data_IF_440199860217
#
_entry.id   IF_440199860217
#
_cell.length_a   1.000
_cell.length_b   1.000
_cell.length_c   1.000
_cell.angle_alpha   90.00
_cell.angle_beta   90.00
_cell.angle_gamma   90.00
#
_symmetry.space_group_name_H-M   'P 1'
#
loop_
_entity.id
_entity.type
_entity.pdbx_description
1 polymer ?
#
# COMPACT_ATOMS: atom_id res chain seq x y z
N UNK A 1 18.48 53.76 37.17
CA UNK A 1 17.17 52.39 37.05
C UNK A 1 16.84 51.92 35.93
N UNK A 2 17.63 51.14 35.40
CA UNK A 2 17.82 50.65 34.12
C UNK A 2 17.10 49.34 33.79
N UNK A 3 16.09 49.17 33.63
CA UNK A 3 15.88 47.30 33.72
C UNK A 3 15.98 46.49 32.57
N UNK A 4 16.93 45.87 32.33
CA UNK A 4 17.22 44.33 31.76
C UNK A 4 16.31 43.73 31.13
N UNK A 5 16.34 43.24 30.18
CA UNK A 5 15.50 42.48 29.31
C UNK A 5 15.75 40.61 29.62
N UNK A 6 14.51 40.25 30.09
CA UNK A 6 13.95 38.79 30.18
C UNK A 6 14.85 38.07 28.87
N UNK A 7 15.95 37.57 28.46
CA UNK A 7 16.22 36.25 27.85
C UNK A 7 14.92 35.24 28.18
N UNK A 8 14.60 35.31 27.19
CA UNK A 8 13.59 33.97 26.77
C UNK A 8 14.19 32.84 26.56
N UNK A 9 14.47 32.01 26.93
CA UNK A 9 15.22 30.25 26.51
C UNK A 9 14.85 29.61 25.13
N UNK A 10 15.85 29.48 24.49
CA UNK A 10 15.93 29.04 22.91
C UNK A 10 14.97 27.77 23.00
N UNK A 11 14.48 27.34 21.93
CA UNK A 11 13.67 25.92 22.32
C UNK A 11 14.86 24.73 22.13
N UNK A 12 15.26 24.05 22.80
CA UNK A 12 16.18 23.13 22.78
C UNK A 12 15.94 22.37 21.62
N UNK A 13 17.32 22.05 20.82
CA UNK A 13 16.99 21.26 19.33
C UNK A 13 16.32 19.81 20.09
N UNK A 14 15.01 19.34 19.34
CA UNK A 14 14.52 17.96 19.41
C UNK A 14 15.78 17.10 19.03
N UNK A 15 16.76 15.94 19.34
CA UNK A 15 16.92 15.39 19.44
C UNK A 15 16.57 15.08 18.17
N UNK A 16 16.42 14.57 16.53
CA UNK A 16 16.20 13.72 15.44
C UNK A 16 16.98 12.66 16.30
N UNK A 17 16.05 11.86 16.80
CA UNK A 17 16.43 10.36 16.23
C UNK A 17 16.17 9.99 15.24
N UNK A 18 16.76 9.67 14.10
CA UNK A 18 17.17 9.07 13.11
C UNK A 18 16.82 7.63 13.58
N UNK A 19 15.58 7.08 13.50
CA UNK A 19 15.52 5.52 13.24
C UNK A 19 16.11 5.43 12.07
N UNK A 20 17.76 5.00 11.96
CA UNK A 20 18.36 4.33 11.56
C UNK A 20 17.55 2.71 11.80
N UNK A 21 17.00 1.93 10.63
CA UNK A 21 16.64 1.11 10.41
C UNK A 21 17.61 -0.22 10.98
N UNK A 22 17.41 -0.66 12.14
CA UNK A 22 18.77 -1.51 12.59
C UNK A 22 17.95 -2.54 11.88
N UNK A 23 18.47 -2.49 10.59
CA UNK A 23 17.65 -4.15 9.98
C UNK A 23 18.68 -5.35 10.02
N UNK A 24 17.60 -5.94 11.13
CA UNK A 24 17.50 -7.41 11.12
C UNK A 24 16.64 -8.43 9.98
N UNK A 25 17.30 -8.52 8.96
CA UNK A 25 16.18 -9.70 8.20
C UNK A 25 16.25 -10.99 8.71
N UNK A 26 15.50 -11.37 8.71
CA UNK A 26 14.61 -11.75 7.07
C UNK A 26 12.82 -11.22 7.34
N UNK A 27 12.62 -10.13 7.72
CA UNK A 27 11.39 -9.96 7.40
C UNK A 27 11.45 -8.55 6.38
N UNK A 28 11.63 -8.43 5.44
CA UNK A 28 11.59 -8.21 4.05
C UNK A 28 10.41 -7.78 3.94
N UNK A 29 9.03 -8.34 4.16
CA UNK A 29 7.60 -8.92 3.84
C UNK A 29 7.17 -8.25 4.67
N UNK A 30 7.53 -7.46 5.87
CA UNK A 30 6.36 -7.44 6.67
C UNK A 30 7.33 -6.84 8.22
N UNK A 31 7.07 -5.76 8.26
CA UNK A 31 7.36 -5.21 9.63
C UNK A 31 6.50 -4.41 10.88
N UNK A 32 6.13 -5.21 11.95
CA UNK A 32 5.21 -4.51 12.67
C UNK A 32 5.74 -4.44 14.57
N UNK A 33 5.34 -3.24 14.51
CA UNK A 33 5.97 -2.62 15.71
C UNK A 33 4.48 -2.35 16.88
N UNK A 34 4.74 -2.28 18.17
CA UNK A 34 3.92 -1.90 19.26
C UNK A 34 4.69 -0.52 19.73
N UNK A 35 4.21 0.42 19.90
CA UNK A 35 4.11 2.04 20.05
C UNK A 35 4.01 1.94 21.09
N UNK A 36 5.15 1.69 22.14
CA UNK A 36 4.86 1.76 23.87
C UNK A 36 5.10 3.51 24.41
N UNK A 37 4.33 4.35 25.14
CA UNK A 37 4.77 5.54 25.47
C UNK A 37 6.16 5.78 26.36
N UNK A 38 6.79 6.75 25.28
CA UNK A 38 7.69 7.36 25.27
C UNK A 38 7.56 8.80 25.96
N UNK A 39 8.98 9.43 26.53
CA UNK A 39 8.70 10.62 26.80
C UNK A 39 9.16 11.81 25.61
N UNK A 40 9.64 10.81 24.49
CA UNK A 40 9.73 11.46 23.56
C UNK A 40 8.75 11.50 21.52
N UNK A 41 8.47 12.66 21.33
CA UNK A 41 8.27 12.12 19.87
C UNK A 41 9.00 11.11 18.78
N UNK A 42 8.05 10.18 18.62
CA UNK A 42 8.45 9.84 17.49
C UNK A 42 8.27 9.98 16.00
N UNK A 43 9.02 9.85 15.08
CA UNK A 43 9.12 10.42 13.60
C UNK A 43 9.48 9.02 12.75
N UNK A 44 8.17 8.49 11.91
CA UNK A 44 8.59 7.65 10.23
C UNK A 44 8.40 8.72 9.21
N UNK A 45 9.68 8.91 8.78
CA UNK A 45 10.04 9.79 7.19
C UNK A 45 9.44 8.24 6.45
N UNK A 46 8.83 7.99 5.57
CA UNK A 46 8.26 7.15 4.63
C UNK A 46 8.67 7.28 3.54
N UNK A 47 9.15 6.82 2.72
CA UNK A 47 10.14 6.85 1.77
C UNK A 47 9.00 7.19 0.38
N UNK A 48 9.37 7.92 -0.05
CA UNK A 48 8.97 8.64 -1.44
C UNK A 48 9.35 7.37 -3.06
N UNK A 49 9.15 8.21 -4.46
CA UNK A 49 9.16 7.18 -5.25
C UNK A 49 10.64 6.77 -5.56
N UNK A 50 12.19 6.53 -4.64
CA UNK A 50 12.82 6.11 -5.08
C UNK A 50 13.24 4.51 -4.11
N UNK A 51 12.34 4.24 -2.65
CA UNK A 51 12.65 3.00 -2.52
C UNK A 51 11.72 1.91 -2.69
N UNK A 52 12.07 0.81 -2.32
CA UNK A 52 10.86 -0.55 -1.65
C UNK A 52 9.46 0.00 -1.92
N UNK A 53 8.99 -0.09 -2.31
CA UNK A 53 7.35 0.14 -2.24
C UNK A 53 6.89 -0.49 -0.85
N UNK A 54 6.42 0.07 0.00
CA UNK A 54 5.71 -0.77 0.68
C UNK A 54 4.73 0.20 1.28
N UNK A 55 3.52 -0.07 1.74
CA UNK A 55 2.20 0.09 2.64
C UNK A 55 2.51 0.62 3.72
N UNK A 56 2.16 1.42 4.91
CA UNK A 56 2.30 1.45 6.19
C UNK A 56 1.11 1.61 6.88
N UNK A 57 0.62 1.44 7.70
CA UNK A 57 -0.65 1.67 8.79
C UNK A 57 -0.14 2.20 10.44
N UNK A 58 -0.68 3.11 10.61
CA UNK A 58 -0.34 3.47 12.46
C UNK A 58 -1.89 3.56 13.31
N UNK A 59 -2.32 2.64 13.89
CA UNK A 59 -3.29 2.63 14.73
C UNK A 59 -2.85 2.75 15.91
N UNK A 60 -3.16 4.24 16.28
CA UNK A 60 -2.92 5.12 17.25
C UNK A 60 -3.82 5.35 18.24
N UNK A 61 -3.97 4.52 19.43
CA UNK A 61 -5.01 4.55 20.36
C UNK A 61 -5.23 5.51 21.76
N UNK A 62 -4.13 6.33 21.92
CA UNK A 62 -3.94 7.46 22.37
C UNK A 62 -2.95 8.76 22.50
N UNK A 63 -3.04 9.76 22.84
CA UNK A 63 -2.31 10.95 22.07
C UNK A 63 -2.63 10.90 20.85
N UNK A 64 -2.21 12.01 20.01
CA UNK A 64 -2.20 12.13 18.54
C UNK A 64 -0.79 11.79 18.15
N UNK A 65 -0.63 12.90 17.00
CA UNK A 65 0.36 12.72 16.04
C UNK A 65 -0.22 13.69 14.57
N UNK A 66 0.82 13.73 13.90
CA UNK A 66 0.95 14.66 12.61
C UNK A 66 0.75 14.06 11.57
N UNK A 67 0.25 14.38 10.82
CA UNK A 67 0.48 13.71 9.14
C UNK A 67 1.29 14.78 8.27
N UNK A 68 2.48 14.64 8.08
CA UNK A 68 3.02 15.78 6.91
C UNK A 68 3.43 15.22 5.90
N UNK A 69 2.57 15.84 4.56
CA UNK A 69 2.56 15.73 3.64
C UNK A 69 3.95 16.79 2.97
N UNK A 70 3.79 16.88 1.34
CA UNK A 70 4.93 17.90 0.57
C UNK A 70 4.24 19.60 0.94
N UNK A 71 3.10 19.94 0.91
CA UNK A 71 2.40 20.60 1.49
C UNK A 71 1.53 21.03 2.39
N UNK A 72 1.10 20.04 2.92
CA UNK A 72 0.01 19.91 3.97
C UNK A 72 0.46 19.24 5.15
N UNK A 73 -0.07 19.76 6.66
CA UNK A 73 0.43 19.35 7.74
C UNK A 73 -0.97 19.04 8.04
N UNK A 74 -1.20 18.06 9.01
CA UNK A 74 -2.51 17.63 9.30
C UNK A 74 -2.14 16.85 10.38
N UNK A 75 -2.96 17.32 11.47
CA UNK A 75 -3.68 17.06 13.18
C UNK A 75 -4.35 16.02 12.93
N UNK A 76 -3.74 14.68 13.81
CA UNK A 76 -4.54 13.01 13.96
C UNK A 76 -4.63 12.98 15.29
N UNK A 77 -6.07 13.58 15.59
CA UNK A 77 -6.78 12.80 16.83
C UNK A 77 -7.04 11.70 17.23
N UNK A 78 -6.51 11.25 18.46
CA UNK A 78 -6.83 9.71 18.38
C UNK A 78 -7.84 9.81 19.09
N UNK A 79 -8.55 8.16 18.95
CA UNK A 79 -8.09 7.18 18.29
C UNK A 79 -8.17 7.28 17.14
N UNK A 80 -7.56 6.70 16.22
CA UNK A 80 -7.00 6.75 14.61
C UNK A 80 -6.14 5.80 14.06
N UNK A 81 -7.04 5.31 12.98
CA UNK A 81 -6.02 4.48 12.19
C UNK A 81 -5.61 5.10 10.49
N UNK A 82 -4.75 5.28 10.35
CA UNK A 82 -3.83 5.93 9.11
C UNK A 82 -3.54 4.94 8.44
N UNK A 83 -4.02 4.44 7.20
CA UNK A 83 -3.37 3.38 5.95
C UNK A 83 -2.81 4.62 4.61
N UNK A 84 -1.30 4.33 4.82
CA UNK A 84 -0.65 4.99 3.83
C UNK A 84 -0.26 3.71 2.50
N UNK A 85 -0.81 3.91 1.49
CA UNK A 85 0.12 3.30 0.37
C UNK A 85 1.62 3.54 0.03
N UNK A 86 1.65 2.57 -1.00
CA UNK A 86 3.29 2.91 -1.14
C UNK A 86 4.43 3.71 -1.78
N UNK A 87 2.95 5.37 -2.40
CA UNK A 87 3.81 5.93 -3.15
C UNK A 87 3.48 7.86 -2.24
N UNK A 88 4.58 8.45 -2.48
CA UNK A 88 4.48 9.78 -2.24
C UNK A 88 5.40 9.89 -0.68
N UNK A 89 5.94 10.55 -0.72
CA UNK A 89 7.02 10.34 0.74
C UNK A 89 6.20 11.34 1.68
N UNK A 90 6.08 11.02 3.07
CA UNK A 90 5.28 11.41 3.64
C UNK A 90 5.91 11.08 5.52
N UNK A 91 5.92 12.37 6.32
CA UNK A 91 6.31 11.98 7.24
C UNK A 91 4.91 12.07 8.78
N UNK A 92 5.27 10.87 9.28
CA UNK A 92 3.83 10.59 10.35
C UNK A 92 4.66 10.63 11.68
N UNK A 93 4.53 11.60 12.48
CA UNK A 93 4.61 12.26 14.02
C UNK A 93 3.82 11.87 14.14
N UNK A 94 4.17 11.00 15.98
CA UNK A 94 3.32 10.44 16.74
C UNK A 94 3.87 11.44 17.84
N UNK A 95 2.86 11.98 19.22
CA UNK A 95 3.70 12.57 19.99
C UNK A 95 4.04 11.58 21.13
N UNK A 96 4.39 12.56 21.96
CA UNK A 96 5.06 11.33 23.18
C UNK A 96 3.53 10.94 24.26
N UNK A 97 4.45 9.88 24.62
CA UNK A 97 2.99 9.35 25.43
C UNK A 97 2.19 8.48 24.75
N UNK A 98 2.32 8.31 23.50
CA UNK A 98 1.40 7.95 22.90
C UNK A 98 1.45 6.43 22.51
N UNK A 99 0.32 5.62 22.31
CA UNK A 99 0.10 4.07 22.68
C UNK A 99 -0.40 3.66 21.32
N UNK A 100 0.46 2.36 20.49
CA UNK A 100 -0.44 2.11 19.24
C UNK A 100 0.67 1.06 18.71
N UNK A 101 0.08 0.89 17.31
CA UNK A 101 1.11 0.04 16.83
C UNK A 101 1.38 0.58 15.04
N UNK A 102 2.61 0.08 14.87
CA UNK A 102 2.57 0.23 13.29
C UNK A 102 3.09 -0.75 12.35
N UNK A 103 2.76 -0.97 11.18
CA UNK A 103 2.82 -1.72 9.96
C UNK A 103 3.68 -1.18 9.14
N UNK A 104 4.35 -1.84 8.82
CA UNK A 104 5.08 -1.46 7.12
C UNK A 104 5.03 -2.94 6.76
N UNK A 105 4.30 -2.88 5.25
CA UNK A 105 4.19 -4.34 4.45
C UNK A 105 4.91 -3.98 3.13
N UNK A 106 5.26 -5.22 2.42
CA UNK A 106 5.35 -4.91 1.19
C UNK A 106 4.56 -4.49 0.19
N UNK A 107 5.05 -4.39 -0.90
CA UNK A 107 3.84 -4.32 -1.67
C UNK A 107 3.20 -5.25 -2.61
N UNK A 108 4.20 -6.17 -3.14
CA UNK A 108 3.81 -7.16 -3.46
C UNK A 108 3.24 -8.43 -2.86
N UNK A 109 4.00 -8.48 -1.69
CA UNK A 109 3.49 -9.74 -0.91
C UNK A 109 1.50 -8.42 -0.35
N UNK A 110 1.35 -7.72 -0.35
CA UNK A 110 -0.21 -6.89 0.19
C UNK A 110 -0.93 -7.53 -0.93
N UNK A 111 -0.30 -7.12 -2.25
CA UNK A 111 -0.96 -7.42 -3.72
C UNK A 111 -1.30 -8.49 -3.96
N UNK A 112 -0.70 -10.04 -3.28
CA UNK A 112 -0.88 -11.75 -3.36
C UNK A 112 -1.83 -11.97 -2.32
N UNK A 113 -1.92 -11.29 -1.10
CA UNK A 113 -2.00 -11.73 -0.05
C UNK A 113 -3.97 -11.12 -0.36
N UNK A 114 -4.00 -10.15 -0.49
CA UNK A 114 -5.13 -9.25 -0.92
C UNK A 114 -5.94 -9.69 -2.19
N UNK A 115 -5.11 -10.08 -3.45
CA UNK A 115 -5.64 -10.70 -4.47
C UNK A 115 -6.02 -12.24 -4.09
N UNK A 116 -5.32 -12.94 -3.03
CA UNK A 116 -6.29 -14.39 -2.85
C UNK A 116 -7.21 -14.55 -1.84
N UNK A 117 -7.89 -13.61 -1.35
CA UNK A 117 -8.42 -13.60 -0.72
C UNK A 117 -10.03 -13.25 -1.38
N UNK A 118 -11.09 -14.23 -0.79
CA UNK A 118 -12.68 -13.61 -1.45
C UNK A 118 -12.84 -12.40 -1.80
N UNK A 119 -12.91 -11.33 -0.98
CA UNK A 119 -13.43 -10.04 -0.92
C UNK A 119 -12.03 -9.27 -1.25
N UNK A 120 -11.08 -10.09 -2.14
CA UNK A 120 -9.96 -8.99 -3.12
C UNK A 120 -10.28 -8.06 -3.55
N UNK A 121 -11.44 -8.10 -5.12
CA UNK A 121 -11.88 -7.05 -5.68
C UNK A 121 -12.17 -6.14 -4.75
N UNK A 122 -13.00 -5.85 -3.96
CA UNK A 122 -13.19 -4.49 -2.50
C UNK A 122 -12.07 -4.51 -1.87
N UNK A 123 -11.11 -5.06 -1.54
CA UNK A 123 -10.12 -4.67 -0.83
C UNK A 123 -8.94 -3.87 -1.39
N UNK A 124 -8.69 -4.30 -2.88
CA UNK A 124 -7.64 -3.91 -3.14
C UNK A 124 -7.89 -2.01 -3.79
N UNK A 125 -9.10 -1.84 -4.13
CA UNK A 125 -9.49 -0.05 -4.38
C UNK A 125 -9.26 0.89 -3.20
N UNK A 126 -9.49 0.01 -2.21
CA UNK A 126 -9.42 1.31 -1.20
C UNK A 126 -8.21 0.83 -0.22
N UNK A 127 -7.48 -0.25 -0.38
CA UNK A 127 -6.14 0.06 0.32
C UNK A 127 -5.44 0.64 -0.63
N UNK A 128 -5.36 0.88 -1.92
CA UNK A 128 -4.44 1.44 -2.86
C UNK A 128 -4.51 3.17 -2.47
N UNK A 129 -5.62 3.56 -1.61
CA UNK A 129 -5.63 4.98 -1.41
C UNK A 129 -5.46 5.20 0.14
N UNK A 130 -4.84 6.15 0.15
CA UNK A 130 -4.81 7.02 1.42
C UNK A 130 -5.71 7.08 2.74
N UNK A 131 -6.15 6.68 3.53
CA UNK A 131 -7.54 6.32 4.50
C UNK A 131 -6.63 6.85 6.04
N UNK A 132 -7.67 7.43 6.29
CA UNK A 132 -7.23 8.27 8.07
C UNK A 132 -9.00 7.65 8.52
N UNK A 133 -9.21 6.97 9.13
CA UNK A 133 -10.24 6.58 10.10
C UNK A 133 -10.40 7.26 11.51
N UNK A 134 -11.17 8.08 11.65
CA UNK A 134 -11.00 8.98 12.66
C UNK A 134 -11.72 8.48 13.77
N UNK A 135 -11.21 8.95 15.40
CA UNK A 135 -12.37 8.28 16.29
C UNK A 135 -13.43 7.85 16.29
N UNK A 136 -14.26 8.09 15.78
CA UNK A 136 -15.67 8.32 15.81
C UNK A 136 -16.32 7.16 15.20
N UNK A 137 -15.09 6.59 13.85
CA UNK A 137 -15.41 5.25 13.02
C UNK A 137 -14.78 4.16 13.69
N UNK A 138 -13.67 4.46 14.76
CA UNK A 138 -12.84 3.07 15.42
C UNK A 138 -13.84 2.93 16.87
N UNK A 139 -14.06 3.50 17.00
CA UNK A 139 -15.13 3.34 18.43
C UNK A 139 -15.36 2.45 19.13
N UNK A 140 -16.16 1.37 18.13
CA UNK A 140 -16.19 0.07 18.61
C UNK A 140 -15.46 -0.75 18.11
N UNK A 141 -14.76 -1.12 17.12
CA UNK A 141 -13.47 -1.98 16.28
C UNK A 141 -12.18 -1.55 16.69
N UNK A 142 -11.95 -0.78 17.38
CA UNK A 142 -10.42 -0.27 17.45
C UNK A 142 -9.59 -1.55 18.21
N UNK A 143 -10.48 -2.42 19.25
CA UNK A 143 -9.71 -3.18 20.34
C UNK A 143 -9.54 -4.71 18.99
N UNK A 144 -10.96 -4.75 18.13
CA UNK A 144 -10.79 -5.74 17.10
C UNK A 144 -9.37 -5.66 16.02
N UNK A 145 -9.51 -4.51 15.64
CA UNK A 145 -8.25 -3.70 14.65
C UNK A 145 -6.68 -4.35 15.51
N UNK A 146 -6.80 -3.62 16.67
CA UNK A 146 -5.45 -3.86 17.90
C UNK A 146 -5.06 -5.19 17.80
N UNK A 147 -6.12 -6.17 17.79
CA UNK A 147 -5.91 -7.39 17.86
C UNK A 147 -5.05 -7.98 16.91
N UNK A 148 -5.53 -8.06 15.67
CA UNK A 148 -4.74 -7.99 14.34
C UNK A 148 -3.30 -7.68 14.13
N UNK A 149 -3.09 -6.44 14.84
CA UNK A 149 -1.56 -5.59 14.47
C UNK A 149 -0.53 -6.14 15.64
N UNK A 150 -1.55 -6.58 17.08
CA UNK A 150 -0.63 -7.41 17.72
C UNK A 150 -0.25 -8.78 17.81
N UNK A 151 -1.10 -9.46 17.16
CA UNK A 151 -0.61 -10.47 16.04
C UNK A 151 0.30 -10.45 15.27
N UNK A 152 0.35 -9.38 14.50
CA UNK A 152 1.03 -9.54 13.49
C UNK A 152 2.82 -9.06 14.10
N UNK A 153 2.70 -8.31 14.86
CA UNK A 153 3.61 -7.71 15.92
C UNK A 153 4.86 -8.62 16.62
N UNK A 154 3.53 -9.90 17.50
CA UNK A 154 4.00 -10.82 17.91
C UNK A 154 4.80 -12.10 17.10
N UNK A 155 4.27 -12.29 15.63
CA UNK A 155 4.48 -13.64 14.44
C UNK A 155 6.06 -12.84 13.93
N UNK A 156 5.75 -11.42 13.51
CA UNK A 156 7.70 -11.17 13.34
C UNK A 156 8.61 -11.14 14.48
N UNK A 157 8.26 -11.17 15.97
CA UNK A 157 9.25 -11.32 16.82
C UNK A 157 10.49 -12.85 16.58
N UNK A 158 9.21 -13.51 16.20
CA UNK A 158 9.92 -14.97 15.84
C UNK A 158 10.30 -15.32 14.39
N UNK A 159 11.13 -14.98 14.31
CA UNK A 159 12.01 -15.17 12.69
C UNK A 159 11.86 -16.71 11.95
N UNK A 160 12.46 -17.50 12.95
CA UNK A 160 12.45 -19.02 13.05
C UNK A 160 10.96 -20.03 12.55
N UNK A 161 10.15 -19.06 12.96
CA UNK A 161 8.89 -19.69 13.06
C UNK A 161 7.48 -18.89 12.32
N UNK A 162 8.15 -17.68 11.44
CA UNK A 162 6.81 -16.47 11.22
C UNK A 162 6.36 -17.39 9.75
N UNK A 163 4.62 -17.65 10.04
CA UNK A 163 3.74 -18.20 8.91
C UNK A 163 3.74 -16.85 7.88
N UNK A 164 3.32 -16.85 6.88
CA UNK A 164 3.42 -16.31 5.46
C UNK A 164 1.38 -16.70 5.83
N UNK A 165 1.16 -17.54 6.03
CA UNK A 165 -0.26 -17.18 6.13
C UNK A 165 -1.22 -16.90 7.25
N UNK A 166 -0.40 -16.54 8.59
CA UNK A 166 -1.07 -16.16 9.87
C UNK A 166 -0.92 -14.43 9.45
N UNK A 167 0.77 -14.04 8.85
CA UNK A 167 0.42 -12.94 7.94
C UNK A 167 -0.22 -12.48 7.19
N UNK A 168 -0.57 -13.10 6.21
CA UNK A 168 -1.69 -12.80 4.84
C UNK A 168 -3.04 -12.92 5.91
N UNK A 169 -3.57 -13.81 6.64
CA UNK A 169 -4.80 -13.55 7.37
C UNK A 169 -4.43 -12.59 8.18
N UNK A 170 -4.39 -12.01 9.13
CA UNK A 170 -4.18 -10.77 9.68
C UNK A 170 -4.29 -9.40 8.86
N UNK A 171 -3.72 -9.45 8.04
CA UNK A 171 -3.56 -8.18 7.17
C UNK A 171 -5.08 -8.25 6.27
N UNK A 172 -5.38 -9.62 5.85
CA UNK A 172 -6.90 -9.46 5.02
C UNK A 172 -7.67 -9.11 5.69
N UNK A 173 -7.79 -9.27 7.25
CA UNK A 173 -8.84 -8.66 8.34
C UNK A 173 -8.39 -7.36 8.55
N UNK A 174 -7.18 -6.52 8.91
CA UNK A 174 -7.22 -5.38 8.70
C UNK A 174 -7.57 -4.52 7.59
N UNK A 175 -7.66 -5.32 6.64
CA UNK A 175 -7.61 -4.50 5.05
C UNK A 175 -9.47 -4.87 4.96
N UNK A 176 -10.29 -5.91 5.60
CA UNK A 176 -11.45 -5.86 5.88
C UNK A 176 -11.91 -4.52 6.76
N UNK A 177 -11.60 -4.44 7.83
CA UNK A 177 -11.64 -3.86 8.71
C UNK A 177 -11.93 -2.08 7.82
N UNK A 178 -10.78 -1.70 7.44
CA UNK A 178 -10.74 -0.67 6.71
C UNK A 178 -11.42 -0.44 5.55
N UNK A 179 -11.48 -1.34 4.99
CA UNK A 179 -12.70 -1.50 3.70
C UNK A 179 -14.30 -1.05 4.61
N UNK A 180 -14.73 -1.90 5.55
CA UNK A 180 -16.44 -1.71 6.87
C UNK A 180 -16.16 0.25 6.86
N UNK A 181 -14.93 0.22 7.00
CA UNK A 181 -15.04 1.72 8.04
C UNK A 181 -15.01 2.80 7.50
N UNK A 182 -14.57 2.66 5.96
CA UNK A 182 -13.80 3.58 4.78
C UNK A 182 -15.15 3.57 4.00
N UNK A 183 -16.20 3.18 4.15
CA UNK A 183 -17.85 3.22 3.66
C UNK A 183 -18.04 4.22 4.21
N UNK A 184 -17.76 5.64 2.53
CA UNK A 184 -18.48 7.08 3.10
C UNK A 184 -17.23 7.99 3.26
N UNK A 185 -17.11 9.32 2.12
CA UNK A 185 -16.20 10.36 2.42
C UNK A 185 -16.32 10.57 4.28
N UNK A 186 -14.78 10.61 4.21
CA UNK A 186 -14.58 11.68 5.47
C UNK A 186 -14.07 13.02 5.36
N UNK A 187 -14.96 13.88 5.94
CA UNK A 187 -14.06 15.20 5.88
C UNK A 187 -12.91 15.58 5.79
N UNK A 188 -12.27 14.77 6.85
CA UNK A 188 -10.86 15.08 7.35
C UNK A 188 -10.14 13.85 6.04
N UNK A 189 -10.39 12.98 5.43
CA UNK A 189 -10.04 12.89 4.11
C UNK A 189 -10.03 13.41 2.55
N UNK A 190 -10.78 14.36 3.05
CA UNK A 190 -10.74 15.48 1.74
C UNK A 190 -9.86 16.58 2.00
N UNK A 191 -9.71 17.21 3.02
CA UNK A 191 -8.56 18.09 3.17
C UNK A 191 -7.13 17.58 3.07
N UNK A 192 -6.27 16.06 3.32
CA UNK A 192 -5.16 15.18 2.72
C UNK A 192 -5.28 15.16 1.84
N UNK A 193 -6.38 15.07 1.07
CA UNK A 193 -6.26 14.46 -0.58
C UNK A 193 -6.31 15.83 -1.66
N UNK A 194 -5.64 16.26 -2.07
CA UNK A 194 -5.24 17.07 -3.28
C UNK A 194 -6.28 16.81 -4.19
N UNK A 195 -6.41 17.82 -4.81
CA UNK A 195 -7.61 17.66 -6.11
C UNK A 195 -6.75 16.84 -7.19
N UNK A 196 -5.33 16.45 -7.37
CA UNK A 196 -4.75 15.32 -8.01
C UNK A 196 -4.99 14.16 -7.37
N UNK A 197 -5.01 13.95 -6.05
CA UNK A 197 -5.37 12.66 -5.39
C UNK A 197 -6.16 12.20 -5.65
N UNK A 198 -7.15 12.57 -5.76
CA UNK A 198 -8.66 12.56 -6.27
C UNK A 198 -8.85 12.23 -7.87
N UNK A 199 -8.21 12.92 -8.27
CA UNK A 199 -8.04 12.22 -9.94
C UNK A 199 -7.70 10.83 -10.79
N UNK A 200 -6.14 10.78 -9.74
CA UNK A 200 -5.44 9.51 -9.79
C UNK A 200 -6.20 8.17 -9.33
N UNK A 201 -7.04 8.53 -8.16
CA UNK A 201 -7.92 7.29 -7.61
C UNK A 201 -9.23 7.18 -8.65
N UNK A 202 -9.58 7.92 -9.19
CA UNK A 202 -11.04 7.72 -10.12
C UNK A 202 -10.37 7.18 -11.40
N UNK A 203 -8.94 7.82 -11.80
CA UNK A 203 -8.51 7.20 -12.83
C UNK A 203 -8.00 5.05 -12.62
N UNK A 204 -7.12 5.06 -11.17
CA UNK A 204 -7.25 3.86 -11.00
C UNK A 204 -8.51 2.85 -11.13
N UNK A 205 -9.71 3.30 -10.59
CA UNK A 205 -11.27 2.64 -10.35
C UNK A 205 -11.21 2.38 -11.88
N UNK A 206 -11.29 3.41 -12.98
CA UNK A 206 -11.42 3.39 -14.14
C UNK A 206 -10.76 2.42 -14.82
N UNK A 207 -9.13 2.40 -14.45
CA UNK A 207 -8.59 1.34 -15.15
C UNK A 207 -8.95 0.07 -14.80
N UNK A 208 -9.16 -0.36 -13.20
CA UNK A 208 -9.56 -1.90 -13.30
C UNK A 208 -10.69 -1.98 -13.97
N UNK A 209 -11.74 -1.26 -14.15
CA UNK A 209 -12.92 -1.33 -15.17
C UNK A 209 -12.79 -1.92 -16.07
N UNK A 210 -12.01 -1.35 -17.09
CA UNK A 210 -11.87 -0.65 -18.26
C UNK A 210 -10.33 -1.53 -19.15
N UNK A 211 -9.13 -1.62 -18.26
CA UNK A 211 -7.85 -1.91 -18.67
C UNK A 211 -8.07 -2.93 -19.78
N UNK A 212 -9.25 -3.66 -19.79
CA UNK A 212 -8.88 -4.77 -21.33
C UNK A 212 -9.74 -4.33 -22.88
N UNK A 213 -10.47 -3.30 -22.14
CA UNK A 213 -10.66 -2.41 -23.78
C UNK A 213 -10.12 -1.35 -24.02
N UNK A 214 -8.66 -1.59 -23.46
CA UNK A 214 -7.74 -0.87 -24.21
C UNK A 214 -7.73 0.83 -24.67
N UNK A 215 -8.58 1.24 -23.80
CA UNK A 215 -8.63 2.69 -24.18
C UNK A 215 -7.56 3.57 -23.73
N UNK A 216 -7.15 4.80 -24.85
CA UNK A 216 -6.40 5.74 -25.11
C UNK A 216 -6.19 6.38 -23.65
N UNK A 217 -5.02 7.04 -23.57
CA UNK A 217 -5.32 8.68 -22.25
C UNK A 217 -6.19 9.50 -22.48
N UNK A 218 -6.19 9.67 -23.47
CA UNK A 218 -7.11 10.60 -23.85
C UNK A 218 -8.71 10.48 -23.63
N UNK A 219 -9.23 9.44 -23.92
CA UNK A 219 -10.19 8.19 -23.12
C UNK A 219 -10.75 8.46 -21.45
N UNK A 220 -9.54 8.03 -20.87
CA UNK A 220 -9.56 7.95 -19.75
C UNK A 220 -9.66 9.34 -19.00
N UNK A 221 -8.94 10.64 -19.58
CA UNK A 221 -9.28 12.10 -19.08
C UNK A 221 -10.08 12.37 -19.54
N UNK A 222 -10.64 12.01 -20.72
CA UNK A 222 -12.22 12.66 -20.93
C UNK A 222 -13.46 11.98 -20.13
N UNK A 223 -13.02 11.07 -19.91
CA UNK A 223 -14.06 10.33 -19.07
C UNK A 223 -14.20 10.69 -17.52
N UNK A 224 -12.64 11.12 -17.04
CA UNK A 224 -12.34 11.77 -15.71
C UNK A 224 -12.64 13.21 -15.69
N UNK A 225 -13.52 13.84 -16.94
CA UNK A 225 -13.45 15.27 -16.96
C UNK A 225 -12.35 16.44 -16.94
N UNK A 226 -10.86 15.86 -17.37
CA UNK A 226 -9.64 16.38 -17.17
C UNK A 226 -9.31 16.62 -18.44
N UNK A 227 -7.86 16.99 -18.65
CA UNK A 227 -7.10 17.46 -19.90
C UNK A 227 -6.00 16.27 -19.51
N UNK A 228 -5.65 15.18 -20.97
CA UNK A 228 -4.35 14.39 -20.66
C UNK A 228 -3.20 15.08 -19.72
N UNK A 229 -2.71 16.13 -20.03
CA UNK A 229 -1.74 17.00 -19.62
C UNK A 229 -1.80 16.78 -17.85
N UNK A 230 -3.25 17.01 -17.51
CA UNK A 230 -3.25 17.20 -16.33
C UNK A 230 -3.37 15.84 -15.43
N UNK A 231 -4.10 14.71 -16.53
CA UNK A 231 -3.99 13.46 -15.90
C UNK A 231 -2.40 13.04 -15.99
N UNK A 232 -1.66 13.19 -16.75
CA UNK A 232 -0.53 12.86 -17.22
C UNK A 232 0.23 13.32 -15.70
N UNK A 233 0.31 15.15 -15.57
CA UNK A 233 1.02 15.44 -14.20
C UNK A 233 0.45 15.05 -12.90
N UNK A 234 -0.70 14.83 -12.76
CA UNK A 234 -1.24 13.83 -11.20
C UNK A 234 -0.73 12.30 -11.45
N UNK A 235 -0.27 11.92 -12.32
CA UNK A 235 -0.12 10.32 -12.52
C UNK A 235 1.30 10.66 -11.76
N UNK A 236 2.46 11.04 -12.24
CA UNK A 236 3.51 11.43 -12.55
C UNK A 236 4.18 11.50 -11.03
N UNK A 237 3.15 12.86 -10.46
CA UNK A 237 3.34 13.12 -9.13
C UNK A 237 2.70 12.63 -7.68
N UNK A 238 1.48 11.96 -8.34
CA UNK A 238 0.91 11.51 -7.14
C UNK A 238 1.42 9.35 -7.23
N UNK A 239 1.63 9.18 -8.58
CA UNK A 239 2.31 7.50 -8.40
C UNK A 239 3.84 7.20 -8.99
N UNK A 240 4.20 8.04 -9.62
CA UNK A 240 5.62 8.05 -9.93
C UNK A 240 5.44 7.87 -11.25
N UNK A 241 4.61 7.52 -12.07
CA UNK A 241 4.13 6.54 -13.53
C UNK A 241 3.39 7.55 -14.30
N UNK A 242 3.66 7.71 -16.04
CA UNK A 242 2.70 8.20 -16.50
C UNK A 242 1.57 7.19 -17.00
N UNK A 243 0.23 7.83 -16.90
CA UNK A 243 -0.94 6.82 -17.15
C UNK A 243 -0.66 5.70 -17.76
N UNK A 244 -0.29 5.79 -19.10
CA UNK A 244 0.39 4.59 -19.46
C UNK A 244 0.46 3.50 -19.13
N UNK A 245 2.06 3.29 -18.26
CA UNK A 245 2.09 2.62 -17.77
C UNK A 245 1.49 2.14 -16.50
N UNK A 246 0.86 2.67 -15.29
CA UNK A 246 -0.05 2.47 -15.10
C UNK A 246 -0.93 1.33 -15.45
N UNK A 247 -1.57 2.20 -16.83
CA UNK A 247 -2.79 0.68 -17.43
C UNK A 247 -2.09 -0.57 -18.14
N UNK A 248 -0.38 -0.04 -18.67
CA UNK A 248 0.24 -1.45 -19.02
C UNK A 248 0.62 -2.30 -17.98
N UNK A 249 0.59 -2.24 -16.53
CA UNK A 249 1.32 -2.50 -15.43
C UNK A 249 -0.23 -3.77 -15.14
N UNK A 250 -1.22 -2.90 -14.90
CA UNK A 250 -2.15 -3.50 -14.80
C UNK A 250 -2.58 -4.62 -15.56
N UNK A 251 -2.49 -4.78 -17.12
CA UNK A 251 -2.78 -5.86 -18.20
C UNK A 251 -1.86 -6.86 -17.71
N UNK A 252 -0.48 -6.95 -17.82
CA UNK A 252 0.37 -7.30 -17.70
C UNK A 252 0.07 -7.68 -15.88
N UNK A 253 -0.05 -7.47 -14.60
CA UNK A 253 -0.53 -7.78 -13.20
C UNK A 253 -1.99 -9.16 -13.56
N UNK A 254 -2.96 -8.67 -14.53
CA UNK A 254 -3.60 -9.83 -14.67
C UNK A 254 -3.61 -10.65 -15.63
N UNK A 255 -2.29 -10.86 -16.51
CA UNK A 255 -1.42 -11.83 -17.64
C UNK A 255 -0.84 -12.74 -16.88
N UNK A 256 0.01 -11.88 -16.11
CA UNK A 256 0.77 -13.08 -14.64
C UNK A 256 -0.01 -13.86 -14.19
N UNK A 257 -0.68 -13.42 -13.14
CA UNK A 257 -1.59 -14.13 -12.86
C UNK A 257 -2.76 -15.04 -13.29
N UNK A 258 -2.91 -15.19 -14.23
CA UNK A 258 -3.85 -16.07 -15.72
C UNK A 258 -2.81 -17.05 -15.86
N UNK A 259 -1.78 -16.36 -16.58
CA UNK A 259 -0.65 -17.50 -16.41
C UNK A 259 0.21 -18.36 -15.28
N UNK A 260 -0.20 -18.17 -14.15
CA UNK A 260 0.09 -18.72 -13.51
C UNK A 260 -1.17 -19.84 -12.83
N UNK A 261 -2.29 -18.98 -12.68
CA UNK A 261 -3.60 -19.93 -12.47
C UNK A 261 -4.44 -20.96 -13.81
N UNK A 262 -3.74 -20.37 -15.01
CA UNK A 262 -4.97 -21.42 -15.76
C UNK A 262 -3.68 -22.02 -16.75
N UNK A 263 -4.45 -23.10 -17.30
CA UNK A 263 -3.77 -24.19 -17.91
C UNK A 263 -4.41 -24.05 -19.37
N UNK A 264 -4.96 -22.94 -20.02
CA UNK A 264 -5.27 -22.25 -21.22
C UNK A 264 -4.85 -22.25 -21.78
N UNK A 265 -4.90 -22.01 -23.69
CA UNK A 265 -4.14 -21.33 -24.77
C UNK A 265 -3.84 -20.24 -24.60
N UNK A 266 -2.41 -19.81 -24.43
CA UNK A 266 -1.52 -18.33 -24.58
C UNK A 266 -2.82 -18.06 -25.09
N UNK A 267 -3.08 -17.61 -26.21
CA UNK A 267 -3.84 -17.19 -27.00
C UNK A 267 -5.37 -16.85 -26.90
N UNK A 268 -6.13 -17.49 -25.89
CA UNK A 268 -6.88 -17.57 -24.84
C UNK A 268 -6.95 -16.38 -23.65
N UNK A 269 -5.59 -16.65 -23.22
CA UNK A 269 -5.32 -15.36 -22.39
C UNK A 269 -5.41 -14.15 -22.71
N UNK A 270 -4.53 -14.33 -23.77
CA UNK A 270 -4.50 -12.68 -24.96
C UNK A 270 -5.59 -12.15 -25.43
N UNK A 271 -7.03 -13.08 -26.02
CA UNK A 271 -8.16 -12.72 -26.30
C UNK A 271 -8.87 -11.96 -24.63
N UNK A 272 -9.01 -12.82 -23.86
CA UNK A 272 -9.61 -12.66 -22.48
C UNK A 272 -9.04 -11.33 -21.62
N UNK A 273 -7.91 -10.83 -22.38
CA UNK A 273 -6.83 -9.62 -22.00
C UNK A 273 -7.41 -8.45 -23.00
N UNK A 274 -8.57 -8.53 -23.60
CA UNK A 274 -9.14 -7.51 -25.42
C UNK A 274 -8.02 -7.44 -26.05
N UNK A 275 -6.59 -8.72 -25.92
CA UNK A 275 -6.41 -7.79 -27.38
C UNK A 275 -6.42 -8.74 -28.18
N UNK A 276 -6.20 -8.52 -29.65
CA UNK A 276 -6.81 -8.99 -30.88
C UNK A 276 -6.29 -9.63 -31.66
N UNK A 277 -4.94 -9.70 -31.30
CA UNK A 277 -3.62 -10.30 -31.99
C UNK A 277 -2.63 -11.03 -30.81
N UNK A 278 -2.82 -12.10 -30.87
CA UNK A 278 -2.14 -13.07 -29.70
C UNK A 278 0.02 -12.90 -29.83
N UNK A 279 -0.16 -12.42 -31.45
CA UNK A 279 1.78 -12.16 -31.49
C UNK A 279 1.65 -10.93 -30.79
N UNK A 280 0.95 -10.09 -31.49
CA UNK A 280 0.98 -8.43 -30.26
C UNK A 280 0.87 -8.80 -28.90
N UNK A 281 0.29 -9.33 -28.19
CA UNK A 281 0.33 -9.94 -26.75
C UNK A 281 1.63 -10.21 -26.55
N UNK A 282 2.00 -10.80 -27.30
CA UNK A 282 3.68 -11.85 -27.04
C UNK A 282 4.34 -11.01 -26.83
N UNK A 283 4.61 -9.94 -27.91
CA UNK A 283 5.95 -8.88 -27.80
C UNK A 283 5.41 -7.96 -26.74
N UNK A 284 3.95 -7.63 -26.51
CA UNK A 284 3.74 -6.74 -25.42
C UNK A 284 4.03 -7.31 -23.74
N UNK A 285 4.00 -8.44 -23.82
CA UNK A 285 4.45 -9.10 -22.41
C UNK A 285 6.05 -9.28 -22.22
N UNK A 286 6.70 -9.88 -23.45
CA UNK A 286 8.17 -9.92 -23.02
C UNK A 286 8.80 -8.38 -23.48
N UNK A 287 8.09 -7.53 -23.96
CA UNK A 287 8.72 -5.81 -23.46
C UNK A 287 8.54 -5.66 -21.72
N UNK A 288 7.19 -5.86 -21.31
CA UNK A 288 7.31 -5.34 -20.03
C UNK A 288 8.21 -6.27 -19.06
N UNK A 289 8.00 -7.84 -19.32
CA UNK A 289 8.71 -8.68 -17.83
C UNK A 289 9.62 -9.52 -18.44
N UNK A 290 10.24 -8.87 -19.48
CA UNK A 290 11.38 -9.38 -20.02
C UNK A 290 11.68 -10.52 -20.95
N UNK A 291 10.64 -11.62 -21.05
CA UNK A 291 10.60 -13.44 -21.30
C UNK A 291 9.05 -13.23 -21.61
N UNK A 292 9.17 -14.05 -23.19
CA UNK A 292 7.43 -14.65 -23.62
C UNK A 292 6.73 -15.20 -22.56
N UNK A 293 5.14 -15.13 -22.65
CA UNK A 293 4.54 -15.61 -21.71
C UNK A 293 4.83 -16.97 -21.46
N UNK A 294 4.58 -17.91 -22.93
CA UNK A 294 4.97 -19.15 -22.76
C UNK A 294 6.23 -19.85 -21.61
N UNK A 295 7.21 -18.84 -21.56
CA UNK A 295 8.71 -18.78 -20.95
C UNK A 295 8.28 -18.63 -19.77
N UNK A 296 7.63 -17.36 -19.31
CA UNK A 296 6.97 -17.43 -18.06
C UNK A 296 6.14 -18.46 -17.34
N UNK A 297 5.46 -19.17 -17.65
CA UNK A 297 4.58 -20.54 -17.49
C UNK A 297 5.64 -21.19 -17.37
N UNK A 298 6.54 -21.67 -17.82
CA UNK A 298 7.13 -23.11 -17.41
C UNK A 298 8.02 -22.68 -16.38
N UNK A 299 8.43 -21.48 -16.26
CA UNK A 299 8.89 -21.40 -14.94
C UNK A 299 8.40 -20.97 -13.67
N UNK A 300 7.28 -20.86 -13.63
CA UNK A 300 6.48 -20.55 -12.61
C UNK A 300 5.49 -21.93 -12.50
N UNK A 301 5.48 -22.81 -13.04
CA UNK A 301 5.21 -24.64 -12.88
C UNK A 301 6.05 -25.23 -12.18
N UNK A 302 7.55 -25.14 -13.03
CA UNK A 302 8.46 -25.79 -12.71
C UNK A 302 8.47 -25.34 -11.38
N UNK A 303 9.05 -23.66 -10.67
CA UNK A 303 8.77 -23.45 -8.93
C UNK A 303 8.23 -23.99 -8.22
N UNK A 304 6.62 -23.99 -8.75
CA UNK A 304 5.67 -24.37 -7.83
C UNK A 304 5.87 -26.23 -7.77
N UNK A 305 6.45 -27.04 -8.61
CA UNK A 305 6.61 -28.40 -8.96
C UNK A 305 8.00 -28.85 -7.98
N UNK A 306 8.73 -27.99 -7.92
CA UNK A 306 9.80 -27.56 -6.64
C UNK A 306 9.38 -27.48 -5.78
N UNK A 307 8.36 -27.16 -5.12
CA UNK A 307 7.96 -26.79 -4.03
C UNK A 307 6.76 -28.26 -3.48
N UNK A 308 6.55 -28.51 -4.43
CA UNK A 308 5.24 -29.78 -3.70
C UNK A 308 6.16 -30.92 -3.17
N UNK A 309 7.65 -31.11 -4.05
CA UNK A 309 8.86 -32.38 -3.43
C UNK A 309 8.89 -32.58 -2.77
N UNK A 310 8.49 -31.94 -1.52
CA UNK A 310 9.28 -32.01 -0.28
C UNK A 310 8.42 -32.31 1.02
N UNK A 311 7.15 -32.61 0.39
CA UNK A 311 6.62 -33.69 0.93
C UNK A 311 5.80 -34.69 0.78
N UNK A 312 6.41 -35.58 -0.38
CA UNK A 312 6.23 -36.73 -0.54
C UNK A 312 6.98 -37.73 0.14
N UNK A 313 8.39 -36.95 0.66
CA UNK A 313 9.22 -38.38 1.26
C UNK A 313 9.58 -38.14 3.00
N UNK A 314 7.98 -39.03 3.53
CA UNK A 314 8.03 -39.48 4.78
C UNK A 314 7.97 -40.66 4.64
N UNK A 315 8.74 -41.79 5.44
CA UNK A 315 8.72 -43.07 5.24
C UNK A 315 7.68 -43.24 6.31
#
# INVERSE_FOLDING_TARGET
MTARPSLRPRPTKAQTVRAEAIWVAPTAVLHAETIAPSLSEREWVLPGDGGEPRAHAFLILSRGGILRGSEVETELPSPFLLWLPSHGGKTVRIDAGARGYMLSVDDDFLTRTVSSAPEGSLLRPVLNRLILLPSQRLQERADEIAHSFRALAREVRSPDRVSMAILGAHLTVIGLHIWRLAQGDSPAEAGLRGTGHHVLQQFRQLVELRYREHWSVGRYAATLGVTEDRLHAVCVRNAGHPPRALVCDRVIQDACMRLQQMDVPIEQIAFGLGFKDPGYFNRFFKKHVGIPPGVYRRRVKAQRAGSTGSYAAWP
#
